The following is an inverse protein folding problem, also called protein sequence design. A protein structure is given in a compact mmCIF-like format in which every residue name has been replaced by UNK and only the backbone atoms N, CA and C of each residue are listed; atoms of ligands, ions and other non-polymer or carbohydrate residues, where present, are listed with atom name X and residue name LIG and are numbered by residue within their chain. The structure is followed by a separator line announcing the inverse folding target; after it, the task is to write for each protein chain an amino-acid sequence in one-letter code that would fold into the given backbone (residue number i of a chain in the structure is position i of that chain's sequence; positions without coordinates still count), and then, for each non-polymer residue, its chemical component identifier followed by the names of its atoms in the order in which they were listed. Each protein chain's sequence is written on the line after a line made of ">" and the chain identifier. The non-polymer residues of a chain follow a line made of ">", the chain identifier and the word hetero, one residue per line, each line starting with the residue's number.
data_IF_624200346169
#
_entry.id   IF_624200346169
#
_cell.length_a   1.000
_cell.length_b   1.000
_cell.length_c   1.000
_cell.angle_alpha   90.00
_cell.angle_beta   90.00
_cell.angle_gamma   90.00
#
_symmetry.space_group_name_H-M   'P 1'
#
loop_
_entity.id
_entity.type
_entity.pdbx_description
1 polymer ?
#
# COMPACT_ATOMS: atom_id res chain seq x y z
N UNK A 1 -5.64 -6.25 15.76
CA UNK A 1 -5.51 -4.84 15.74
C UNK A 1 -5.55 -4.35 14.77
N UNK A 2 -4.47 -4.87 13.55
CA UNK A 2 -4.40 -4.35 12.44
C UNK A 2 -5.88 -4.38 12.03
N UNK A 3 -6.70 -5.19 11.50
CA UNK A 3 -7.66 -4.56 10.88
C UNK A 3 -8.44 -3.21 11.32
N UNK A 4 -8.47 -3.34 12.33
CA UNK A 4 -9.05 -1.92 13.08
C UNK A 4 -8.44 -0.95 12.88
N UNK A 5 -7.06 -0.74 13.04
CA UNK A 5 -6.02 0.40 12.72
C UNK A 5 -6.09 0.48 11.03
N UNK A 6 -6.59 0.21 9.77
CA UNK A 6 -6.59 -0.65 8.86
C UNK A 6 -8.14 1.00 8.22
N UNK A 7 -9.20 0.03 9.54
CA UNK A 7 -10.44 1.07 9.13
C UNK A 7 -10.62 2.14 9.62
N UNK A 8 -9.29 2.48 10.65
CA UNK A 8 -9.53 3.91 11.32
C UNK A 8 -8.73 4.92 10.62
N UNK A 9 -7.80 4.08 9.60
CA UNK A 9 -7.44 5.07 8.81
C UNK A 9 -8.28 5.69 7.79
N UNK A 10 -8.84 4.46 6.86
CA UNK A 10 -9.87 5.12 5.98
C UNK A 10 -10.90 5.81 6.43
N UNK A 11 -11.56 5.59 7.65
CA UNK A 11 -12.53 6.91 8.03
C UNK A 11 -12.20 7.89 8.38
N UNK A 12 -10.33 7.98 8.58
CA UNK A 12 -9.80 9.18 8.82
C UNK A 12 -9.89 10.05 7.49
N UNK A 13 -9.73 9.37 6.52
CA UNK A 13 -9.07 9.28 5.03
C UNK A 13 -10.29 10.36 4.59
N UNK A 14 -11.30 9.36 4.06
CA UNK A 14 -12.89 10.29 4.13
C UNK A 14 -13.23 11.14 4.52
N UNK A 15 -13.14 11.40 6.04
CA UNK A 15 -13.06 12.25 6.41
C UNK A 15 -12.55 13.43 6.55
N UNK A 16 -11.54 13.45 6.15
CA UNK A 16 -10.53 14.44 5.59
C UNK A 16 -10.84 15.19 4.61
N UNK A 17 -11.13 13.94 3.42
CA UNK A 17 -11.40 14.83 2.44
C UNK A 17 -12.82 15.27 1.91
N UNK A 18 -13.71 15.45 3.06
CA UNK A 18 -15.25 15.73 2.74
C UNK A 18 -14.94 17.25 3.91
N UNK A 19 -14.12 17.40 4.71
CA UNK A 19 -13.36 18.44 5.53
C UNK A 19 -12.51 19.19 4.38
N UNK A 20 -12.13 18.94 3.53
CA UNK A 20 -11.36 19.83 2.90
C UNK A 20 -11.54 19.87 1.39
N UNK A 21 -12.81 19.60 0.94
CA UNK A 21 -13.63 19.62 -0.19
C UNK A 21 -13.47 20.79 -0.66
N UNK A 22 -13.32 21.99 -0.30
CA UNK A 22 -13.47 23.32 -0.61
C UNK A 22 -11.75 24.08 -0.32
N UNK A 23 -11.06 23.18 -0.58
CA UNK A 23 -9.80 23.86 -0.36
C UNK A 23 -8.97 23.17 -1.32
N UNK A 24 -7.60 23.41 -1.43
CA UNK A 24 -6.58 23.17 -2.77
C UNK A 24 -6.37 22.09 -2.03
N UNK A 25 -6.20 21.52 -1.17
CA UNK A 25 -5.71 20.00 -0.49
C UNK A 25 -6.24 18.86 -1.16
N UNK A 26 -5.44 18.03 -1.91
CA UNK A 26 -6.03 16.95 -2.15
C UNK A 26 -5.62 15.60 -1.09
N UNK A 27 -6.41 14.83 -0.72
CA UNK A 27 -5.97 13.95 0.25
C UNK A 27 -6.44 12.45 -0.61
N UNK A 28 -5.16 11.70 -0.31
CA UNK A 28 -4.95 10.10 -1.27
C UNK A 28 -4.87 9.13 -0.55
N UNK A 29 -5.02 7.68 -0.48
CA UNK A 29 -4.32 7.05 0.01
C UNK A 29 -3.65 5.93 -0.88
N UNK A 30 -2.62 5.08 -0.41
CA UNK A 30 -1.90 4.30 -1.55
C UNK A 30 -2.07 2.62 -0.52
N UNK A 31 -2.54 1.76 -1.13
CA UNK A 31 -2.77 0.44 -0.37
C UNK A 31 -1.73 -0.55 -0.74
N UNK A 32 -0.72 -0.82 -0.84
CA UNK A 32 0.08 -2.02 -0.88
C UNK A 32 -0.27 -3.19 -0.92
N UNK A 33 0.24 -4.14 -1.51
CA UNK A 33 0.16 -5.37 -1.25
C UNK A 33 1.39 -5.59 -0.85
N UNK A 34 1.92 -7.09 -1.21
CA UNK A 34 3.44 -7.47 -0.60
C UNK A 34 4.48 -6.22 -0.71
N UNK A 35 5.23 -6.18 -0.63
CA UNK A 35 6.33 -5.02 -0.63
C UNK A 35 7.56 -5.30 0.33
N UNK A 36 8.53 -5.62 -0.58
CA UNK A 36 9.90 -5.98 -0.45
C UNK A 36 10.28 -5.18 1.03
N UNK A 37 10.62 -5.09 1.70
CA UNK A 37 11.32 -3.42 3.33
C UNK A 37 11.58 -4.13 4.20
N UNK A 38 12.42 -2.93 4.69
CA UNK A 38 12.54 -3.64 5.86
C UNK A 38 11.59 -4.03 6.96
N UNK A 39 10.34 -3.87 6.71
CA UNK A 39 9.06 -4.03 7.59
C UNK A 39 9.16 -5.09 7.83
N UNK A 40 9.43 -6.37 6.83
CA UNK A 40 9.54 -7.55 7.35
C UNK A 40 10.12 -8.07 8.16
N UNK A 41 11.48 -7.78 8.09
CA UNK A 41 12.36 -8.13 8.93
C UNK A 41 12.47 -7.04 10.38
N UNK A 42 11.74 -6.42 10.70
CA UNK A 42 11.49 -6.05 11.67
C UNK A 42 9.98 -6.76 12.43
N UNK A 43 9.03 -7.01 11.78
CA UNK A 43 8.12 -8.15 12.30
C UNK A 43 8.52 -8.98 12.75
N UNK A 44 9.46 -9.89 11.87
CA UNK A 44 9.81 -11.19 12.49
C UNK A 44 10.99 -11.21 13.50
N UNK A 45 11.20 -10.00 14.01
CA UNK A 45 11.83 -9.83 14.90
C UNK A 45 13.87 -10.38 13.90
N UNK A 46 14.09 -9.66 13.10
CA UNK A 46 15.03 -10.29 12.30
C UNK A 46 15.50 -11.70 11.80
N UNK A 47 13.92 -12.50 12.26
CA UNK A 47 14.12 -13.85 11.29
C UNK A 47 14.12 -13.70 9.79
N UNK A 48 15.42 -13.92 8.98
CA UNK A 48 15.52 -13.58 7.67
C UNK A 48 14.83 -14.58 6.79
N UNK A 49 15.01 -15.96 7.46
CA UNK A 49 14.00 -17.18 6.76
C UNK A 49 13.02 -17.13 7.03
N UNK A 50 12.05 -16.42 8.00
CA UNK A 50 10.77 -15.98 8.03
C UNK A 50 10.61 -15.04 6.67
N UNK A 51 11.36 -14.03 7.01
CA UNK A 51 11.03 -12.64 6.20
C UNK A 51 11.31 -13.17 4.52
N UNK A 52 12.00 -14.26 4.07
CA UNK A 52 12.03 -14.74 2.73
C UNK A 52 10.67 -15.63 2.55
N UNK A 53 10.58 -16.40 3.14
CA UNK A 53 9.11 -16.86 3.51
C UNK A 53 8.18 -16.19 2.36
N UNK A 54 7.93 -15.06 3.30
CA UNK A 54 6.78 -14.21 2.96
C UNK A 54 6.59 -13.78 1.24
N UNK A 55 7.92 -13.72 0.83
CA UNK A 55 8.11 -13.53 -1.12
C UNK A 55 8.95 -15.04 -1.83
N UNK A 56 8.29 -15.77 -0.95
CA UNK A 56 8.65 -17.31 -1.68
C UNK A 56 7.88 -17.32 -2.99
N UNK A 57 8.07 -17.64 -4.50
CA UNK A 57 7.90 -17.80 -5.47
C UNK A 57 7.11 -16.49 -5.82
N UNK A 58 7.20 -15.55 -5.83
CA UNK A 58 6.82 -14.37 -6.22
C UNK A 58 7.85 -13.10 -6.16
N UNK A 59 7.56 -12.30 -6.62
CA UNK A 59 8.14 -10.86 -7.67
C UNK A 59 6.96 -9.95 -6.54
N UNK A 60 7.61 -9.73 -5.27
CA UNK A 60 7.08 -8.45 -4.43
C UNK A 60 7.18 -7.48 -5.04
N UNK A 61 6.42 -6.25 -4.78
CA UNK A 61 6.71 -4.67 -4.86
C UNK A 61 7.91 -4.41 -4.19
N UNK A 62 8.22 -2.81 -4.79
CA UNK A 62 9.74 -2.56 -4.30
C UNK A 62 9.15 -0.99 -3.68
N UNK A 63 9.85 -0.62 -2.91
CA UNK A 63 9.57 0.72 -2.11
C UNK A 63 9.96 1.91 -3.59
N UNK A 64 10.71 1.22 -4.34
CA UNK A 64 10.60 2.20 -5.97
C UNK A 64 9.12 2.41 -6.73
N UNK A 65 8.63 1.15 -6.68
CA UNK A 65 7.38 1.34 -7.40
C UNK A 65 6.52 1.69 -6.64
N UNK A 66 5.98 1.58 -5.19
CA UNK A 66 5.42 2.42 -4.28
C UNK A 66 5.51 3.99 -4.56
N UNK A 67 7.35 4.53 -4.85
CA UNK A 67 7.33 5.75 -4.86
C UNK A 67 7.53 6.43 -6.35
N UNK A 68 7.18 5.68 -7.27
CA UNK A 68 6.54 6.39 -8.49
C UNK A 68 5.16 6.33 -8.68
N UNK A 69 4.04 5.09 -7.62
CA UNK A 69 2.50 5.29 -7.63
C UNK A 69 2.47 6.83 -6.99
N UNK A 70 3.29 7.19 -6.29
CA UNK A 70 3.05 8.85 -4.68
C UNK A 70 3.01 9.69 -5.67
N UNK A 71 4.28 9.21 -6.83
CA UNK A 71 4.46 10.76 -7.88
C UNK A 71 3.50 10.52 -8.56
N UNK A 72 2.97 9.61 -9.40
CA UNK A 72 1.74 9.73 -10.29
C UNK A 72 0.60 10.54 -9.83
N UNK A 73 0.61 10.01 -8.57
CA UNK A 73 -1.15 10.89 -7.85
C UNK A 73 -0.33 12.14 -7.46
N UNK A 74 0.85 12.79 -7.31
CA UNK A 74 1.21 13.51 -7.16
C UNK A 74 0.98 14.93 -8.00
N UNK A 75 1.43 14.39 -9.16
CA UNK A 75 1.64 14.79 -10.43
C UNK A 75 0.04 15.34 -11.46
N UNK A 76 -1.20 14.87 -10.62
CA UNK A 76 -1.73 14.90 -11.75
C UNK A 76 -2.59 16.55 -11.46
N UNK A 77 -3.06 16.67 -12.67
CA UNK A 77 -3.89 18.37 -12.53
C UNK A 77 -4.65 18.82 -11.51
N UNK A 78 -4.65 20.22 -10.90
CA UNK A 78 -4.95 20.23 -9.85
C UNK A 78 -6.36 19.64 -9.53
N UNK A 79 -7.13 19.96 -10.21
CA UNK A 79 -8.62 19.70 -10.23
C UNK A 79 -8.82 17.59 -10.41
N UNK A 80 -7.91 17.23 -10.11
CA UNK A 80 -8.20 15.38 -9.92
C UNK A 80 -7.72 15.06 -8.63
N UNK A 81 -8.10 14.58 -8.33
CA UNK A 81 -8.14 13.67 -6.21
C UNK A 81 -8.14 12.33 -7.17
N UNK A 82 -6.87 11.56 -7.17
CA UNK A 82 -7.02 10.37 -6.64
C UNK A 82 -7.14 9.80 -5.48
N UNK A 83 -8.40 9.40 -5.23
CA UNK A 83 -8.99 9.11 -3.48
C UNK A 83 -8.52 7.65 -3.22
N UNK A 84 -8.09 6.88 -3.82
CA UNK A 84 -7.71 5.34 -3.35
C UNK A 84 -6.58 4.88 -4.49
N UNK A 85 -5.92 4.26 -4.29
CA UNK A 85 -5.08 3.36 -5.13
C UNK A 85 -4.43 1.76 -4.68
N UNK A 86 -5.11 0.86 -5.22
CA UNK A 86 -4.53 -0.55 -4.63
C UNK A 86 -3.81 -0.82 -5.24
N UNK A 87 -2.59 -1.18 -5.16
CA UNK A 87 -1.07 -1.84 -5.17
C UNK A 87 -0.97 -3.36 -5.42
N UNK A 88 -0.81 -4.07 -5.96
CA UNK A 88 -0.29 -5.62 -5.80
C UNK A 88 0.77 -5.86 -6.93
N UNK A 89 1.40 -7.01 -6.44
CA UNK A 89 2.00 -7.69 -6.95
C UNK A 89 1.11 -8.56 -8.15
N UNK A 90 1.32 -8.95 -9.29
CA UNK A 90 0.81 -9.76 -10.12
C UNK A 90 -0.18 -10.77 -9.82
N UNK A 91 1.08 -11.71 -8.87
CA UNK A 91 0.54 -12.87 -8.60
C UNK A 91 -0.09 -12.24 -6.73
N UNK A 92 -0.60 -11.44 -6.55
CA UNK A 92 -1.53 -11.46 -5.51
C UNK A 92 -2.55 -11.23 -6.10
N UNK A 93 -4.03 -11.28 -5.45
CA UNK A 93 -5.37 -11.06 -5.90
C UNK A 93 -6.12 -10.57 -4.86
N UNK A 94 -5.38 -10.73 -3.41
CA UNK A 94 -5.69 -10.42 -2.26
C UNK A 94 -4.85 -10.72 -0.91
N UNK A 95 -5.09 -10.15 0.17
CA UNK A 95 -4.74 -10.63 1.38
C UNK A 95 -3.96 -11.71 1.29
N UNK A 96 -4.83 -12.88 1.04
CA UNK A 96 -4.58 -14.06 1.11
C UNK A 96 -4.76 -15.15 -0.13
N UNK A 97 -4.68 -14.75 -1.51
CA UNK A 97 -4.40 -14.96 -2.52
C UNK A 97 -3.85 -14.44 -2.97
N UNK A 98 -2.58 -15.69 -3.47
CA UNK A 98 -1.45 -15.18 -3.96
C UNK A 98 -1.02 -16.48 -4.72
N UNK A 99 -0.44 -16.65 -5.85
CA UNK A 99 -0.03 -17.54 -6.81
C UNK A 99 1.71 -17.37 -6.67
N UNK A 100 2.58 -18.55 -6.26
CA UNK A 100 3.96 -18.98 -6.09
C UNK A 100 4.26 -19.70 -6.73
N UNK A 101 5.60 -19.07 -8.04
CA UNK A 101 6.13 -20.38 -8.79
C UNK A 101 6.97 -21.56 -7.62
N UNK A 102 6.99 -22.30 -8.40
CA UNK A 102 7.49 -23.20 -7.39
C UNK A 102 8.77 -23.22 -8.30
#
# INVERSE_FOLDING_TARGET
>A
VYCASKFAVDALTKGMMMDLVDTPIRVSTVDPGLVETEFSMVRFYGDTERAEKVYQGLRPLTGDDIAETIEWIASRPEHIQIAQVVILPKSQAGAMVVHRKQ
#
